data_IF_827673236290
#
_entry.id   IF_827673236290
#
_cell.length_a   1.000
_cell.length_b   1.000
_cell.length_c   1.000
_cell.angle_alpha   90.00
_cell.angle_beta   90.00
_cell.angle_gamma   90.00
#
_symmetry.space_group_name_H-M   'P 1'
#
loop_
_entity.id
_entity.type
_entity.pdbx_description
1 polymer ?
#
# COMPACT_ATOMS: atom_id res chain seq x y z
N UNK A 1 12.09 7.56 24.46
CA UNK A 1 12.78 8.30 24.46
C UNK A 1 13.39 8.19 23.26
N UNK A 2 13.82 9.65 22.81
CA UNK A 2 14.87 9.97 21.82
C UNK A 2 16.16 10.01 22.24
N UNK A 3 16.95 9.08 22.00
CA UNK A 3 18.87 9.00 21.93
C UNK A 3 19.43 9.76 20.74
N UNK A 4 18.96 11.04 20.74
CA UNK A 4 19.62 11.81 19.36
C UNK A 4 21.22 12.71 20.48
N UNK A 5 22.09 12.42 20.31
CA UNK A 5 22.78 13.15 20.29
C UNK A 5 22.79 14.97 20.03
N UNK A 6 22.79 15.56 20.91
CA UNK A 6 22.14 17.25 20.66
C UNK A 6 23.40 17.58 19.71
N UNK A 7 24.02 17.33 19.47
CA UNK A 7 25.18 17.91 18.88
C UNK A 7 25.49 17.36 17.19
N UNK A 8 24.68 16.81 17.09
CA UNK A 8 24.45 16.27 15.56
C UNK A 8 22.82 16.14 14.78
N UNK A 9 22.42 16.86 14.22
CA UNK A 9 21.22 16.62 14.00
C UNK A 9 20.65 15.80 12.86
N UNK A 10 22.18 15.77 12.57
CA UNK A 10 22.29 15.08 10.47
C UNK A 10 22.13 13.34 11.19
N UNK A 11 22.22 13.28 12.27
CA UNK A 11 22.27 11.42 12.26
C UNK A 11 21.45 11.35 13.61
N UNK A 12 20.30 10.28 13.81
CA UNK A 12 18.90 9.85 14.47
C UNK A 12 18.93 8.45 14.04
N UNK A 13 18.65 8.08 15.95
CA UNK A 13 18.18 6.69 16.08
C UNK A 13 16.43 6.81 16.64
N UNK A 14 15.63 6.57 16.10
CA UNK A 14 13.96 6.72 16.32
C UNK A 14 13.94 5.36 16.95
N UNK A 15 13.45 5.46 17.96
CA UNK A 15 12.67 4.08 18.68
C UNK A 15 11.11 4.32 18.15
N UNK A 16 10.58 3.03 17.53
CA UNK A 16 9.26 3.37 17.56
C UNK A 16 8.53 1.91 18.09
N UNK A 17 7.73 1.99 19.39
CA UNK A 17 6.99 0.84 20.42
C UNK A 17 6.20 0.59 19.70
N UNK A 18 5.67 -1.09 19.58
CA UNK A 18 4.41 -1.32 19.07
C UNK A 18 4.55 -1.52 17.76
N UNK A 19 5.69 -1.77 16.78
CA UNK A 19 5.93 -1.58 15.55
C UNK A 19 7.10 -2.76 15.26
N UNK A 20 7.06 -3.39 14.28
CA UNK A 20 7.57 -4.62 13.51
C UNK A 20 8.33 -4.19 12.44
N UNK A 21 9.11 -5.34 11.61
CA UNK A 21 9.24 -5.09 10.74
C UNK A 21 8.34 -4.87 9.15
N UNK A 22 7.14 -4.68 9.60
CA UNK A 22 6.28 -4.10 8.67
C UNK A 22 6.51 -2.78 8.46
N UNK A 23 6.43 -2.08 9.10
CA UNK A 23 6.45 -0.23 9.05
C UNK A 23 7.88 -0.45 8.78
N UNK A 24 8.82 -0.96 9.78
CA UNK A 24 10.26 -0.39 9.40
C UNK A 24 10.54 -0.87 8.28
N UNK A 25 10.43 -1.83 7.12
CA UNK A 25 10.94 -2.08 6.15
C UNK A 25 10.88 -1.24 5.30
N UNK A 26 9.03 -0.61 5.39
CA UNK A 26 8.75 -0.22 4.48
C UNK A 26 9.38 0.92 4.48
N UNK A 27 9.08 1.96 5.77
CA UNK A 27 9.97 3.49 6.13
C UNK A 27 11.35 3.11 5.69
N UNK A 28 12.38 1.90 5.84
CA UNK A 28 13.30 1.92 5.14
C UNK A 28 13.81 2.10 3.58
N UNK A 29 12.67 1.60 3.05
CA UNK A 29 12.61 1.50 1.73
C UNK A 29 12.22 3.05 0.78
N UNK A 30 11.49 3.24 1.66
CA UNK A 30 11.78 5.13 1.62
C UNK A 30 12.53 6.47 1.24
N UNK A 31 13.13 5.78 2.78
CA UNK A 31 14.70 6.29 3.26
C UNK A 31 15.91 6.16 2.18
N UNK A 32 15.78 4.66 1.20
CA UNK A 32 16.97 4.97 1.09
C UNK A 32 16.50 5.52 -0.53
N UNK A 33 15.57 5.64 -0.92
CA UNK A 33 14.98 6.40 -2.27
C UNK A 33 15.58 8.03 -2.07
N UNK A 34 15.23 8.37 -1.35
CA UNK A 34 15.90 9.88 -0.69
C UNK A 34 17.40 10.16 -0.74
N UNK A 35 17.50 11.00 -1.60
CA UNK A 35 19.33 11.54 -1.98
C UNK A 35 19.89 11.71 -1.01
N UNK A 36 18.94 12.48 0.05
CA UNK A 36 19.51 12.92 1.44
C UNK A 36 19.87 12.28 2.54
N UNK A 37 19.18 10.85 2.68
CA UNK A 37 20.22 9.98 2.99
C UNK A 37 21.21 9.14 2.51
N UNK A 38 22.11 9.13 3.52
CA UNK A 38 23.37 8.35 3.14
C UNK A 38 23.02 6.72 3.91
N UNK A 39 22.67 6.69 4.79
CA UNK A 39 22.58 4.87 5.70
C UNK A 39 21.15 5.46 6.61
N UNK A 40 19.82 4.60 5.43
CA UNK A 40 18.97 3.80 6.29
C UNK A 40 19.11 2.27 6.67
N UNK A 41 18.49 1.85 8.33
CA UNK A 41 18.52 0.59 8.47
C UNK A 41 17.69 0.68 9.70
N UNK A 42 17.58 -0.21 10.17
CA UNK A 42 16.34 -0.71 11.25
C UNK A 42 16.96 -2.10 11.49
N UNK A 43 16.99 -2.05 12.94
CA UNK A 43 16.90 -3.11 13.98
C UNK A 43 16.06 -3.55 15.05
N UNK A 44 15.56 -4.85 15.27
CA UNK A 44 14.54 -5.25 16.68
C UNK A 44 15.72 -5.43 17.71
N UNK A 45 15.64 -5.00 18.73
CA UNK A 45 16.80 -5.44 20.19
C UNK A 45 16.37 -7.01 19.90
N UNK A 46 15.17 -7.34 20.28
CA UNK A 46 15.02 -8.98 20.45
C UNK A 46 13.60 -9.44 20.07
N UNK A 47 13.21 -10.42 19.35
CA UNK A 47 12.02 -10.51 18.88
C UNK A 47 10.51 -10.51 20.39
N UNK A 48 10.83 -10.72 21.14
CA UNK A 48 10.14 -10.70 21.94
C UNK A 48 9.63 -9.02 22.69
N UNK A 49 10.20 -8.27 21.80
CA UNK A 49 9.99 -6.39 22.45
C UNK A 49 9.31 -6.17 21.14
N UNK A 50 8.17 -5.85 21.10
CA UNK A 50 7.40 -4.87 19.93
C UNK A 50 8.34 -3.96 20.12
N UNK A 51 9.37 -3.64 19.32
CA UNK A 51 9.78 -2.15 18.94
C UNK A 51 11.01 -2.26 18.04
N UNK A 52 11.38 -0.84 17.24
CA UNK A 52 12.19 -1.15 16.48
C UNK A 52 12.94 0.05 16.52
N UNK A 53 14.76 0.03 16.60
CA UNK A 53 15.43 1.19 16.38
C UNK A 53 15.60 1.45 14.69
N UNK A 54 14.79 2.51 14.61
CA UNK A 54 15.54 2.99 12.78
C UNK A 54 16.41 3.86 12.98
N UNK A 55 17.89 3.38 12.65
CA UNK A 55 18.83 4.52 12.12
C UNK A 55 18.62 4.99 10.66
N UNK A 56 18.61 6.67 10.93
CA UNK A 56 18.85 7.52 9.79
C UNK A 56 20.10 8.71 9.36
N UNK A 57 20.71 8.41 8.68
CA UNK A 57 22.28 9.51 8.53
C UNK A 57 21.75 10.17 7.38
N UNK A 58 21.80 11.19 7.47
CA UNK A 58 21.78 12.56 6.29
C UNK A 58 23.13 12.97 5.82
N UNK A 59 23.31 13.48 4.57
CA UNK A 59 24.71 14.44 4.57
C UNK A 59 24.45 15.78 5.04
N UNK A 60 23.35 16.10 5.30
CA UNK A 60 23.44 17.54 6.20
C UNK A 60 22.42 17.89 6.76
N UNK A 61 21.34 17.29 6.49
CA UNK A 61 20.13 17.55 6.56
C UNK A 61 19.16 17.27 7.86
N UNK A 62 18.28 17.90 8.57
CA UNK A 62 17.88 16.95 9.90
C UNK A 62 17.31 15.30 10.04
N UNK A 63 17.91 14.84 10.34
CA UNK A 63 17.12 13.52 10.14
C UNK A 63 15.82 13.14 10.82
N UNK A 64 15.16 14.20 11.15
CA UNK A 64 14.03 14.15 11.80
C UNK A 64 13.00 14.40 10.87
N UNK A 65 13.57 15.58 9.92
CA UNK A 65 12.83 15.89 8.94
C UNK A 65 12.83 14.64 7.69
N UNK A 66 14.00 14.46 7.36
CA UNK A 66 14.22 13.74 6.14
C UNK A 66 12.82 12.41 6.95
N UNK A 67 13.23 12.17 7.75
CA UNK A 67 12.13 10.91 8.16
C UNK A 67 10.93 11.14 8.39
N UNK A 68 10.23 12.12 8.91
CA UNK A 68 9.10 12.57 8.49
C UNK A 68 8.78 12.93 7.06
N UNK A 69 9.47 13.40 6.09
CA UNK A 69 9.20 13.33 5.13
C UNK A 69 8.72 12.19 4.58
N UNK A 70 9.79 11.12 4.78
CA UNK A 70 9.62 9.55 4.42
C UNK A 70 8.76 9.27 4.43
N UNK A 71 7.70 8.83 6.12
CA UNK A 71 6.63 9.26 6.24
C UNK A 71 5.40 9.41 5.65
N UNK A 72 5.48 10.35 5.24
CA UNK A 72 4.32 11.40 4.33
C UNK A 72 4.58 10.89 2.92
N UNK A 73 5.60 10.55 2.52
CA UNK A 73 5.76 10.03 0.94
C UNK A 73 5.08 9.09 1.09
N UNK A 74 5.35 7.69 1.91
CA UNK A 74 4.55 6.19 2.09
C UNK A 74 3.56 6.66 2.82
N UNK A 75 2.92 7.51 2.90
CA UNK A 75 1.16 7.65 3.04
C UNK A 75 0.40 7.89 1.51
N UNK A 76 1.64 9.09 0.87
CA UNK A 76 0.85 9.10 -0.46
C UNK A 76 1.25 7.86 -1.57
N UNK A 77 2.52 7.01 -0.90
CA UNK A 77 2.15 6.38 -2.04
C UNK A 77 1.15 5.00 -1.93
N UNK A 78 0.85 5.04 -0.35
CA UNK A 78 -0.27 3.92 -0.14
C UNK A 78 -1.77 4.74 -0.47
N UNK A 79 -1.72 5.78 -0.64
CA UNK A 79 -3.17 6.18 -0.93
C UNK A 79 -3.29 6.11 -2.68
N UNK A 80 -2.44 6.44 -3.29
CA UNK A 80 -2.34 6.17 -4.39
C UNK A 80 -2.51 4.34 -4.86
N UNK A 81 -1.66 3.74 -4.22
CA UNK A 81 -1.91 2.29 -4.42
C UNK A 81 -3.56 2.27 -4.27
N UNK A 82 -4.54 2.58 -3.30
CA UNK A 82 -5.36 2.16 -2.82
C UNK A 82 -6.65 2.13 -3.49
N UNK A 83 -6.03 4.40 -3.82
CA UNK A 83 -7.04 4.35 -5.37
C UNK A 83 -6.96 3.58 -6.84
N UNK A 84 -6.00 3.54 -7.13
CA UNK A 84 -5.80 2.85 -8.16
C UNK A 84 -6.33 1.16 -8.11
N UNK A 85 -6.37 0.43 -6.96
CA UNK A 85 -6.77 -0.36 -6.73
C UNK A 85 -8.29 -0.70 -6.89
N UNK A 86 -9.06 0.76 -6.05
CA UNK A 86 -10.39 0.62 -6.05
C UNK A 86 -11.13 1.20 -6.99
N UNK A 87 -10.47 1.80 -7.97
CA UNK A 87 -10.84 2.26 -9.39
C UNK A 87 -11.00 0.62 -10.20
N UNK A 88 -9.77 -0.23 -10.01
CA UNK A 88 -9.44 -1.64 -11.24
C UNK A 88 -11.02 -2.37 -10.66
N UNK A 89 -11.53 -2.26 -9.11
CA UNK A 89 -12.23 -3.49 -8.65
C UNK A 89 -13.61 -2.88 -8.62
N UNK A 90 -13.71 -1.64 -8.95
CA UNK A 90 -15.00 -1.28 -9.44
C UNK A 90 -14.88 -1.50 -10.84
N UNK A 91 -14.23 -1.44 -11.83
CA UNK A 91 -14.22 -1.62 -13.32
C UNK A 91 -14.62 -3.02 -13.47
N UNK A 92 -13.70 -3.67 -12.89
CA UNK A 92 -13.88 -5.13 -12.86
C UNK A 92 -15.29 -6.20 -12.43
N UNK A 93 -16.15 -5.73 -11.61
CA UNK A 93 -17.21 -5.61 -10.82
C UNK A 93 -18.22 -5.68 -11.64
N UNK A 94 -18.68 -3.64 -12.05
CA UNK A 94 -19.05 -3.52 -13.05
C UNK A 94 -19.20 -4.63 -14.99
N UNK A 95 -17.56 -4.58 -14.71
CA UNK A 95 -17.87 -5.87 -16.59
C UNK A 95 -18.46 -7.23 -15.70
N UNK A 96 -17.98 -8.18 -14.95
CA UNK A 96 -18.87 -8.79 -14.93
C UNK A 96 -20.07 -9.00 -14.21
N UNK A 97 -20.81 -7.82 -13.92
CA UNK A 97 -22.28 -7.70 -13.65
C UNK A 97 -23.09 -7.90 -15.05
N UNK A 98 -22.45 -6.85 -16.33
CA UNK A 98 -22.80 -6.90 -17.87
C UNK A 98 -22.63 -8.31 -18.27
N UNK A 99 -21.14 -9.25 -17.78
CA UNK A 99 -21.45 -10.45 -18.54
C UNK A 99 -22.53 -11.19 -17.79
N UNK A 100 -22.95 -11.38 -16.57
CA UNK A 100 -24.17 -12.27 -16.12
C UNK A 100 -25.57 -11.25 -16.55
N UNK A 101 -25.89 -10.31 -17.09
CA UNK A 101 -26.86 -9.67 -17.42
C UNK A 101 -27.19 -10.55 -19.22
N UNK A 102 -25.90 -10.01 -19.66
CA UNK A 102 -25.84 -10.58 -21.09
C UNK A 102 -25.96 -12.42 -21.39
N UNK A 103 -25.51 -12.90 -20.23
CA UNK A 103 -25.59 -14.49 -20.64
C UNK A 103 -27.33 -14.65 -20.04
N UNK A 104 -27.78 -14.14 -19.07
CA UNK A 104 -28.91 -14.17 -18.87
C UNK A 104 -30.42 -13.38 -20.11
N UNK A 105 -29.63 -12.35 -20.43
CA UNK A 105 -30.54 -12.25 -22.28
C UNK A 105 -30.49 -13.10 -22.75
N UNK A 106 -29.37 -13.78 -23.51
CA UNK A 106 -28.83 -14.67 -23.91
C UNK A 106 -29.97 -15.77 -23.87
N UNK A 107 -30.21 -16.54 -22.69
CA UNK A 107 -30.71 -17.72 -22.05
C UNK A 107 -32.37 -17.46 -22.40
N UNK A 108 -32.68 -16.20 -22.41
CA UNK A 108 -33.54 -15.64 -22.50
C UNK A 108 -34.49 -16.04 -23.73
N UNK A 109 -33.87 -15.24 -25.04
CA UNK A 109 -33.93 -15.41 -26.50
C UNK A 109 -34.08 -16.84 -26.73
N UNK A 110 -33.06 -17.58 -26.17
CA UNK A 110 -32.74 -19.06 -26.67
C UNK A 110 -34.43 -19.73 -26.42
N UNK A 111 -34.77 -19.55 -25.05
CA UNK A 111 -35.90 -19.93 -24.46
C UNK A 111 -36.91 -19.53 -25.42
N UNK A 112 -37.28 -18.12 -25.72
CA UNK A 112 -38.34 -17.34 -26.46
C UNK A 112 -38.60 -18.05 -28.14
N UNK A 113 -37.55 -18.30 -28.38
CA UNK A 113 -37.55 -19.09 -29.59
C UNK A 113 -38.14 -20.07 -29.65
N UNK A 114 -37.96 -21.23 -28.52
CA UNK A 114 -37.83 -22.30 -28.51
C UNK A 114 -39.50 -22.86 -28.24
N UNK A 115 -40.21 -21.50 -27.41
CA UNK A 115 -41.45 -21.44 -27.31
C UNK A 115 -42.20 -21.29 -27.94
N UNK A 116 -41.73 -20.50 -29.56
CA UNK A 116 -42.46 -20.20 -30.78
C UNK A 116 -42.76 -21.12 -31.59
N UNK A 117 -41.63 -22.07 -31.53
CA UNK A 117 -41.39 -23.23 -32.61
C UNK A 117 -42.77 -24.14 -32.57
N UNK A 118 -42.82 -24.85 -30.61
CA UNK A 118 -43.99 -25.42 -30.16
C UNK A 118 -45.75 -24.91 -30.40
N UNK A 119 -45.64 -23.71 -30.97
CA UNK A 119 -47.54 -23.05 -31.37
C UNK A 119 -47.35 -23.66 -33.29
N UNK A 120 -46.15 -23.56 -33.69
CA UNK A 120 -47.12 -23.95 -35.38
C UNK A 120 -46.46 -25.49 -35.86
N UNK A 121 -46.80 -26.33 -35.00
CA UNK A 121 -46.97 -27.62 -35.28
C UNK A 121 -48.33 -28.57 -34.74
N UNK A 122 -49.51 -27.84 -34.28
CA UNK A 122 -50.53 -27.74 -34.37
C UNK A 122 -51.84 -27.45 -34.65
#
# INVERSE_FOLDING_TARGET
MEHGSFTNVSHASFTLSEEDHTLANAVRFVLNQDPRVTVAAYTIPHPSLEQVNIRVQTTGDPAREVFKDACQELMQMNRHVRSVFDKAVAEYKDEQKRKEEAEEEELKRQRDLFGSMDIENN
#
